data_IF_515605493087
#
_entry.id   IF_515605493087
#
_cell.length_a   1.000
_cell.length_b   1.000
_cell.length_c   1.000
_cell.angle_alpha   90.00
_cell.angle_beta   90.00
_cell.angle_gamma   90.00
#
_symmetry.space_group_name_H-M   'P 1'
#
loop_
_entity.id
_entity.type
_entity.pdbx_description
1 polymer ?
#
# COMPACT_ATOMS: atom_id res chain seq x y z
N UNK A 1 12.64 -6.64 -9.88
CA UNK A 1 13.29 -7.79 -10.62
C UNK A 1 14.34 -7.99 -9.41
N UNK A 2 14.71 -7.10 -8.19
CA UNK A 2 15.23 -7.37 -7.31
C UNK A 2 14.34 -8.56 -6.03
N UNK A 3 13.57 -8.70 -5.99
CA UNK A 3 12.99 -9.69 -5.21
C UNK A 3 12.51 -10.89 -5.61
N UNK A 4 12.46 -10.62 -7.22
CA UNK A 4 12.53 -12.48 -7.55
C UNK A 4 13.34 -12.75 -7.74
N UNK A 5 15.27 -12.00 -8.27
CA UNK A 5 16.20 -12.66 -8.12
C UNK A 5 16.69 -13.45 -6.77
N UNK A 6 15.93 -12.32 -5.71
CA UNK A 6 16.61 -13.10 -4.11
C UNK A 6 15.95 -14.12 -3.93
N UNK A 7 14.96 -14.52 -4.13
CA UNK A 7 13.77 -15.73 -4.11
C UNK A 7 14.39 -16.80 -5.35
N UNK A 8 14.61 -16.62 -6.44
CA UNK A 8 15.22 -17.94 -7.03
C UNK A 8 16.67 -18.37 -7.09
N UNK A 9 17.35 -17.27 -6.48
CA UNK A 9 18.82 -17.80 -5.96
C UNK A 9 18.88 -18.40 -4.65
N UNK A 10 18.22 -18.14 -3.39
CA UNK A 10 18.38 -18.70 -2.39
C UNK A 10 16.98 -19.36 -2.18
N UNK A 11 16.06 -20.05 -3.02
CA UNK A 11 15.11 -21.00 -2.90
C UNK A 11 15.45 -21.71 -2.06
N UNK A 12 16.26 -22.78 -2.15
CA UNK A 12 16.38 -23.70 -1.19
C UNK A 12 16.65 -23.80 0.26
N UNK A 13 17.65 -22.61 0.55
CA UNK A 13 18.01 -21.88 1.91
C UNK A 13 17.03 -20.59 2.16
N UNK A 14 16.27 -20.71 2.09
CA UNK A 14 15.48 -19.43 3.00
C UNK A 14 14.99 -19.50 3.91
N UNK A 15 15.45 -18.13 4.51
CA UNK A 15 14.86 -18.16 6.29
C UNK A 15 13.38 -18.38 6.43
N UNK A 16 12.93 -18.80 7.84
CA UNK A 16 11.61 -18.88 7.82
C UNK A 16 10.43 -17.96 7.26
N UNK A 17 10.83 -16.94 7.65
CA UNK A 17 10.29 -15.07 7.30
C UNK A 17 11.40 -14.60 6.37
N UNK A 18 11.11 -13.61 5.07
CA UNK A 18 11.29 -13.29 4.03
C UNK A 18 11.07 -11.77 3.89
N UNK A 19 11.55 -10.64 4.28
CA UNK A 19 11.35 -9.14 4.09
C UNK A 19 11.46 -8.21 3.17
N UNK A 20 10.76 -7.91 2.47
CA UNK A 20 10.70 -7.09 0.51
C UNK A 20 10.16 -5.89 1.30
N UNK A 21 11.00 -4.88 1.40
CA UNK A 21 10.66 -3.05 1.45
C UNK A 21 12.09 -2.46 1.09
N UNK A 22 11.36 -1.59 0.72
CA UNK A 22 12.45 -0.30 0.11
C UNK A 22 13.11 0.48 1.45
N UNK A 23 14.47 0.76 0.81
CA UNK A 23 15.30 1.23 1.75
C UNK A 23 15.63 2.28 2.27
N UNK A 24 14.29 3.25 2.36
CA UNK A 24 14.11 4.24 3.18
C UNK A 24 14.07 4.27 4.23
N UNK A 25 14.42 4.67 5.25
CA UNK A 25 14.06 4.91 6.71
C UNK A 25 12.85 5.69 7.32
N UNK A 26 12.88 6.87 6.52
CA UNK A 26 11.71 7.54 6.95
C UNK A 26 10.82 8.34 5.52
N UNK A 27 9.59 7.61 4.93
CA UNK A 27 9.10 7.99 3.73
C UNK A 27 7.73 7.67 4.49
N UNK A 28 6.58 8.34 3.51
CA UNK A 28 5.44 8.77 3.38
C UNK A 28 4.59 7.47 3.62
N UNK A 29 4.97 6.59 3.14
CA UNK A 29 4.71 5.21 3.27
C UNK A 29 4.50 4.38 4.12
N UNK A 30 5.65 4.89 5.52
CA UNK A 30 5.79 4.20 6.56
C UNK A 30 4.54 4.31 7.66
N UNK A 31 4.20 3.47 8.53
CA UNK A 31 3.06 3.15 9.26
C UNK A 31 2.80 4.21 10.09
N UNK A 32 1.60 4.95 10.53
CA UNK A 32 1.91 6.17 11.56
C UNK A 32 2.55 6.11 12.87
N UNK A 33 1.91 4.85 13.45
CA UNK A 33 2.54 4.69 14.97
C UNK A 33 3.96 3.86 14.75
N UNK A 34 4.69 3.13 13.64
CA UNK A 34 5.88 3.23 13.19
C UNK A 34 7.14 4.17 12.64
N UNK A 35 7.66 4.79 13.45
CA UNK A 35 8.74 6.06 13.23
C UNK A 35 9.36 5.83 11.61
N UNK A 36 9.59 4.56 11.71
CA UNK A 36 10.86 4.31 10.64
C UNK A 36 10.65 2.65 10.06
N UNK A 37 11.06 2.78 8.99
CA UNK A 37 11.25 1.25 8.52
C UNK A 37 12.26 0.31 9.32
N UNK A 38 13.27 0.23 10.01
CA UNK A 38 14.06 0.21 10.99
C UNK A 38 13.18 -0.44 12.34
N UNK A 39 12.15 0.50 12.39
CA UNK A 39 10.98 0.38 13.65
C UNK A 39 9.47 -1.04 13.04
N UNK A 40 9.70 -0.89 12.01
CA UNK A 40 8.44 -1.63 11.25
C UNK A 40 9.02 -2.94 11.57
N UNK A 41 10.60 -3.27 11.33
CA UNK A 41 11.24 -4.34 11.03
C UNK A 41 11.44 -5.24 13.03
N UNK A 42 11.43 -4.01 13.76
CA UNK A 42 12.05 -4.28 15.08
C UNK A 42 10.41 -4.94 15.55
N UNK A 43 9.60 -4.25 14.88
CA UNK A 43 8.13 -4.68 16.17
C UNK A 43 7.82 -5.62 15.23
N UNK A 44 7.63 -6.44 13.62
CA UNK A 44 6.97 -7.22 12.99
C UNK A 44 6.78 -8.54 13.92
N UNK A 45 5.77 -9.11 14.32
CA UNK A 45 5.28 -10.18 14.87
C UNK A 45 5.66 -11.55 13.93
N UNK A 46 6.70 -11.94 14.00
CA UNK A 46 6.93 -12.87 13.30
C UNK A 46 5.79 -14.35 13.27
N UNK A 47 5.07 -14.54 14.59
CA UNK A 47 3.85 -15.40 14.56
C UNK A 47 2.94 -14.88 13.46
N UNK A 48 3.01 -13.79 12.90
CA UNK A 48 1.45 -13.52 12.17
C UNK A 48 2.02 -13.72 11.01
N UNK A 49 3.31 -13.71 10.29
CA UNK A 49 3.93 -13.88 9.60
C UNK A 49 3.62 -15.09 9.20
N UNK A 50 4.13 -16.38 10.03
CA UNK A 50 4.26 -17.96 9.66
C UNK A 50 2.91 -18.18 9.79
N UNK A 51 2.41 -17.98 10.89
CA UNK A 51 0.55 -18.30 10.74
C UNK A 51 -0.20 -17.67 9.38
N UNK A 52 0.38 -16.53 8.65
CA UNK A 52 -0.71 -16.18 7.45
C UNK A 52 -0.07 -16.63 6.20
N UNK A 53 1.28 -16.53 6.38
CA UNK A 53 2.18 -16.74 5.48
C UNK A 53 2.46 -15.22 4.21
N UNK A 54 1.39 -14.51 4.13
CA UNK A 54 1.70 -13.25 3.95
C UNK A 54 1.27 -12.39 4.71
N UNK A 55 2.17 -10.81 4.79
CA UNK A 55 1.59 -10.01 5.72
C UNK A 55 2.46 -8.58 4.65
N UNK A 56 1.61 -7.76 4.49
CA UNK A 56 1.67 -6.34 3.91
C UNK A 56 2.40 -5.60 4.68
N UNK A 57 3.28 -5.26 4.96
CA UNK A 57 4.21 -4.13 5.93
C UNK A 57 3.54 -2.95 6.42
N UNK A 58 2.47 -2.38 5.05
CA UNK A 58 1.68 -1.26 5.51
C UNK A 58 0.12 -1.46 5.78
N UNK A 59 -0.19 -1.29 7.23
CA UNK A 59 -1.42 -1.05 7.49
C UNK A 59 -2.31 -0.66 6.80
N UNK A 60 -1.88 0.77 6.02
CA UNK A 60 -2.83 2.43 5.65
C UNK A 60 -3.34 1.58 4.68
N UNK A 61 -4.65 2.24 4.26
CA UNK A 61 -5.45 1.45 2.90
C UNK A 61 -4.55 1.87 2.00
N UNK A 62 -5.22 3.94 2.28
CA UNK A 62 -4.76 4.90 1.10
C UNK A 62 -3.30 4.49 0.54
N UNK A 63 -2.84 4.71 -0.52
CA UNK A 63 -3.48 4.00 -1.18
C UNK A 63 -3.36 2.57 -2.03
N UNK A 64 -4.27 2.39 -2.16
CA UNK A 64 -4.88 0.71 -2.83
C UNK A 64 -5.47 -0.29 -2.03
N UNK A 65 -6.73 0.26 -1.22
CA UNK A 65 -7.37 -0.38 -0.35
C UNK A 65 -8.17 0.39 -0.59
N UNK A 66 -9.85 0.34 -0.16
CA UNK A 66 -10.60 -1.17 -1.22
C UNK A 66 -10.71 -0.89 -2.58
N UNK A 67 -10.81 -2.04 -3.46
CA UNK A 67 -11.40 -1.58 -4.72
C UNK A 67 -10.62 -0.48 -5.29
N UNK A 68 -9.24 -0.86 -5.71
CA UNK A 68 -8.24 0.09 -6.22
C UNK A 68 -8.34 -0.49 -7.82
N UNK A 69 -7.71 -1.21 -8.44
CA UNK A 69 -7.47 -1.69 -9.68
C UNK A 69 -8.43 -2.41 -10.28
N UNK A 70 -9.49 -2.13 -11.57
CA UNK A 70 -10.21 -2.64 -11.91
C UNK A 70 -9.58 -3.20 -13.58
N UNK A 71 -8.95 -4.30 -13.64
CA UNK A 71 -7.89 -4.85 -14.89
C UNK A 71 -9.26 -4.89 -15.96
N UNK A 72 -9.26 -4.90 -17.20
CA UNK A 72 -9.44 -5.07 -18.19
C UNK A 72 -9.38 -5.74 -19.57
N UNK A 73 -10.42 -6.99 -20.02
CA UNK A 73 -9.37 -7.59 -21.09
C UNK A 73 -8.68 -6.10 -22.29
N UNK A 74 -7.66 -7.04 -22.60
CA UNK A 74 -7.40 -6.41 -23.98
C UNK A 74 -7.90 -6.47 -24.96
N UNK A 75 -8.80 -5.53 -25.67
CA UNK A 75 -9.66 -5.72 -26.97
C UNK A 75 -8.79 -5.52 -28.07
N UNK A 76 -8.97 -6.41 -29.20
CA UNK A 76 -7.99 -6.33 -30.03
C UNK A 76 -7.74 -5.16 -31.31
N UNK A 77 -8.03 -4.18 -30.63
CA UNK A 77 -7.33 -2.91 -31.34
C UNK A 77 -6.40 -1.65 -30.43
N UNK A 78 -6.20 -2.23 -29.28
CA UNK A 78 -4.69 -1.77 -28.64
C UNK A 78 -3.64 -1.19 -29.38
N UNK A 79 -4.21 -0.45 -30.65
CA UNK A 79 -3.32 0.86 -31.47
C UNK A 79 -3.88 1.65 -31.21
N UNK A 80 -2.37 2.20 -29.84
CA UNK A 80 -2.79 3.57 -29.05
C UNK A 80 -3.77 3.98 -28.10
N UNK A 81 -3.13 4.74 -26.81
CA UNK A 81 -4.20 5.12 -26.37
C UNK A 81 -4.35 6.52 -27.23
N UNK A 82 -6.16 6.47 -27.51
CA UNK A 82 -6.82 7.06 -27.67
C UNK A 82 -8.43 6.75 -28.39
N UNK A 83 -8.98 7.25 -27.61
CA UNK A 83 -10.65 7.51 -28.06
C UNK A 83 -11.47 7.01 -27.04
N UNK A 84 -12.21 6.84 -26.53
CA UNK A 84 -13.44 6.71 -25.55
C UNK A 84 -14.52 6.50 -26.48
N UNK A 85 -15.51 5.41 -26.25
CA UNK A 85 -16.20 4.98 -27.07
C UNK A 85 -17.60 4.03 -25.49
N UNK A 86 -18.76 4.47 -25.66
CA UNK A 86 -19.66 4.21 -24.74
C UNK A 86 -20.16 2.99 -24.34
N UNK A 87 -20.02 2.13 -23.86
CA UNK A 87 -20.83 1.13 -22.96
C UNK A 87 -21.12 1.05 -21.23
N UNK A 88 -22.29 0.51 -20.97
CA UNK A 88 -22.94 0.77 -20.06
C UNK A 88 -22.55 0.50 -18.46
N UNK A 89 -22.54 1.27 -17.48
CA UNK A 89 -22.00 0.93 -16.38
C UNK A 89 -20.46 0.28 -15.52
N UNK A 90 -20.00 -0.09 -16.12
CA UNK A 90 -18.28 -0.58 -15.75
C UNK A 90 -17.06 -0.25 -16.24
N UNK A 91 -17.60 0.49 -16.94
CA UNK A 91 -16.48 1.03 -18.23
C UNK A 91 -15.59 2.58 -17.46
N UNK A 92 -16.49 3.30 -16.50
CA UNK A 92 -16.46 4.68 -16.19
C UNK A 92 -15.23 4.46 -14.76
N UNK A 93 -15.55 3.39 -14.13
CA UNK A 93 -14.23 3.55 -13.23
C UNK A 93 -13.03 2.82 -13.95
N UNK A 94 -12.98 1.81 -14.70
CA UNK A 94 -11.64 1.49 -15.35
C UNK A 94 -10.52 2.93 -16.30
N UNK A 95 -11.86 4.04 -16.70
CA UNK A 95 -11.53 5.02 -17.33
C UNK A 95 -10.72 6.09 -16.47
N UNK A 96 -11.34 6.01 -15.38
CA UNK A 96 -10.90 7.13 -13.91
C UNK A 96 -9.66 6.21 -13.43
N UNK A 97 -9.40 4.76 -13.38
CA UNK A 97 -8.42 4.32 -12.88
C UNK A 97 -7.48 4.97 -13.66
N UNK A 98 -7.38 4.27 -15.35
CA UNK A 98 -6.56 4.60 -16.37
C UNK A 98 -5.51 6.14 -15.90
N UNK A 99 -6.66 7.14 -15.27
CA UNK A 99 -5.94 8.59 -15.44
C UNK A 99 -5.24 8.95 -14.03
N UNK A 100 -5.51 7.87 -12.98
CA UNK A 100 -5.20 8.21 -11.77
C UNK A 100 -4.12 6.78 -11.41
N UNK A 101 -4.27 5.79 -11.71
CA UNK A 101 -3.66 4.84 -11.69
C UNK A 101 -2.40 3.95 -12.68
N UNK A 102 -1.20 4.65 -12.77
CA UNK A 102 -1.01 3.88 -14.50
C UNK A 102 -1.12 2.73 -14.57
N UNK A 103 -0.99 1.82 -13.24
CA UNK A 103 -1.03 0.46 -13.62
C UNK A 103 -2.15 -0.36 -14.06
N UNK A 104 -3.38 0.67 -13.54
CA UNK A 104 -4.68 -0.26 -13.53
C UNK A 104 -4.48 -0.32 -15.47
N UNK A 105 -4.29 0.65 -15.87
CA UNK A 105 -4.28 0.55 -18.02
C UNK A 105 -3.49 -0.43 -18.77
N UNK A 106 -2.35 -0.77 -17.82
CA UNK A 106 -1.97 -2.50 -18.29
C UNK A 106 -2.00 -3.65 -17.59
N UNK A 107 -2.68 -3.71 -16.68
CA UNK A 107 -2.53 -4.51 -15.82
C UNK A 107 -3.82 -5.87 -15.97
N UNK A 108 -4.56 -6.13 -16.80
CA UNK A 108 -5.21 -6.49 -17.86
C UNK A 108 -4.50 -7.31 -18.69
N UNK A 109 -3.84 -6.52 -19.74
CA UNK A 109 -2.80 -7.73 -20.34
C UNK A 109 -1.82 -7.92 -19.67
N UNK A 110 -0.92 -7.12 -18.34
CA UNK A 110 -0.07 -8.16 -17.65
C UNK A 110 -0.41 -9.77 -17.26
N UNK A 111 -1.86 -9.64 -16.58
CA UNK A 111 -2.55 -10.75 -15.65
C UNK A 111 -2.99 -12.13 -16.89
N UNK A 112 -2.91 -11.61 -17.81
CA UNK A 112 -3.39 -12.54 -19.11
C UNK A 112 -1.96 -13.20 -19.37
N UNK A 113 -0.75 -12.45 -19.35
CA UNK A 113 0.67 -12.92 -19.68
C UNK A 113 1.13 -13.97 -18.38
N UNK A 114 0.85 -13.50 -17.56
CA UNK A 114 1.25 -13.77 -15.92
C UNK A 114 0.54 -14.91 -15.60
N UNK A 115 -0.71 -15.06 -15.58
CA UNK A 115 -1.86 -16.08 -15.31
C UNK A 115 -2.86 -16.29 -16.46
N UNK A 116 -2.06 -17.40 -17.39
CA UNK A 116 -3.07 -17.50 -18.50
C UNK A 116 -4.28 -18.55 -18.93
N UNK A 117 -4.08 -19.06 -17.56
CA UNK A 117 -5.13 -19.63 -17.32
C UNK A 117 -6.63 -19.47 -15.96
N UNK A 118 -6.26 -18.28 -15.23
CA UNK A 118 -6.97 -17.61 -13.96
C UNK A 118 -7.94 -16.59 -15.31
N UNK A 119 -8.82 -16.30 -15.07
CA UNK A 119 -10.07 -15.73 -15.31
C UNK A 119 -9.17 -14.08 -14.95
N UNK A 120 -9.35 -12.87 -16.03
CA UNK A 120 -9.20 -11.98 -15.25
C UNK A 120 -9.85 -11.04 -13.72
N UNK A 121 -9.06 -10.85 -12.72
CA UNK A 121 -9.86 -10.41 -11.58
C UNK A 121 -10.70 -9.18 -12.30
N UNK A 122 -11.92 -9.10 -11.37
CA UNK A 122 -12.34 -7.81 -11.30
C UNK A 122 -12.16 -6.67 -10.82
N UNK A 123 -11.48 -6.63 -9.57
CA UNK A 123 -10.28 -6.00 -9.41
C UNK A 123 -9.34 -6.32 -8.32
N UNK A 124 -8.44 -6.26 -8.47
CA UNK A 124 -7.21 -5.77 -7.29
C UNK A 124 -7.02 -5.18 -6.63
N UNK A 125 -6.70 -5.07 -5.10
CA UNK A 125 -6.47 -4.09 -4.03
C UNK A 125 -5.12 -4.85 -2.96
N UNK A 126 -4.58 -3.91 -2.26
CA UNK A 126 -4.01 -4.10 -0.99
C UNK A 126 -2.96 -2.93 -0.78
N UNK A 127 -3.29 -2.74 0.62
CA UNK A 127 -2.06 -1.55 0.62
C UNK A 127 -1.06 -1.28 -0.11
N UNK A 128 -0.32 -0.27 -1.03
CA UNK A 128 0.39 -0.01 -1.62
C UNK A 128 1.99 -0.32 -1.06
N UNK A 129 2.92 -0.38 -2.12
CA UNK A 129 4.47 -0.12 -1.73
C UNK A 129 5.08 -1.39 -1.89
N UNK A 130 4.43 -2.42 -2.36
CA UNK A 130 5.22 -3.31 -2.57
C UNK A 130 6.03 -3.56 -1.27
N UNK A 131 5.83 -3.38 -0.08
CA UNK A 131 6.53 -3.52 1.19
C UNK A 131 5.48 -4.82 1.70
N UNK A 132 6.26 -6.34 2.14
CA UNK A 132 5.60 -7.48 2.56
C UNK A 132 6.76 -7.93 3.17
N UNK A 133 6.00 -8.95 4.25
CA UNK A 133 6.79 -10.33 4.70
C UNK A 133 6.20 -11.61 4.42
N UNK A 134 6.99 -12.58 3.76
CA UNK A 134 6.45 -13.56 3.37
C UNK A 134 7.47 -14.68 4.20
N UNK A 135 6.30 -16.04 4.58
CA UNK A 135 7.53 -17.05 5.01
C UNK A 135 8.15 -17.93 4.18
N UNK A 136 9.09 -18.56 4.13
CA UNK A 136 9.66 -19.41 3.28
C UNK A 136 9.27 -20.57 3.08
N UNK A 137 8.37 -21.15 4.10
CA UNK A 137 7.05 -22.15 3.47
C UNK A 137 6.15 -21.42 2.74
N UNK A 138 5.87 -20.79 2.74
CA UNK A 138 4.92 -20.02 1.68
C UNK A 138 5.33 -19.66 0.22
N UNK A 139 6.56 -18.93 -0.08
CA UNK A 139 7.43 -18.84 -1.12
C UNK A 139 7.87 -20.40 -1.53
N UNK A 140 8.13 -21.51 -0.45
CA UNK A 140 8.18 -23.03 -1.25
C UNK A 140 7.21 -23.76 -1.61
N UNK A 141 5.97 -23.17 -1.27
CA UNK A 141 4.44 -23.36 -1.89
C UNK A 141 4.41 -23.42 -3.35
N UNK A 142 4.67 -22.95 -3.51
CA UNK A 142 5.24 -22.42 -5.39
C UNK A 142 6.45 -23.15 -5.93
N UNK A 143 6.54 -24.02 -6.97
CA UNK A 143 7.71 -24.29 -7.43
C UNK A 143 8.84 -23.29 -8.27
N UNK A 144 10.29 -23.62 -7.93
CA UNK A 144 10.76 -22.55 -7.83
C UNK A 144 11.24 -21.91 -9.48
N UNK A 145 10.52 -22.89 -10.30
CA UNK A 145 10.32 -22.21 -11.48
C UNK A 145 9.80 -21.29 -12.14
N UNK A 146 8.16 -21.22 -11.26
CA UNK A 146 7.34 -20.10 -11.41
C UNK A 146 7.60 -18.97 -11.14
N UNK A 147 8.51 -18.58 -10.10
CA UNK A 147 9.50 -17.34 -9.99
C UNK A 147 10.47 -17.02 -10.73
N UNK A 148 10.65 -18.23 -11.64
CA UNK A 148 11.81 -17.78 -12.99
C UNK A 148 10.97 -17.43 -13.80
N UNK A 149 9.90 -17.84 -14.64
CA UNK A 149 8.91 -17.42 -15.25
C UNK A 149 8.32 -15.50 -15.40
N UNK A 150 7.88 -15.64 -14.01
CA UNK A 150 7.61 -14.08 -13.02
C UNK A 150 8.62 -12.85 -13.73
N UNK A 151 10.17 -14.02 -13.33
CA UNK A 151 11.17 -13.15 -14.22
C UNK A 151 11.50 -12.87 -15.12
N UNK A 152 11.31 -14.12 -15.91
CA UNK A 152 11.47 -13.56 -17.77
C UNK A 152 10.43 -13.08 -18.21
N UNK A 153 8.96 -13.11 -17.38
CA UNK A 153 7.92 -11.76 -18.20
C UNK A 153 8.95 -10.05 -17.68
N UNK A 154 9.39 -10.02 -16.12
CA UNK A 154 9.78 -8.81 -16.39
C UNK A 154 11.13 -8.44 -17.45
N UNK A 155 12.02 -9.46 -17.90
CA UNK A 155 12.77 -9.50 -18.69
C UNK A 155 12.55 -9.36 -19.92
N UNK A 156 11.30 -9.11 -20.07
CA UNK A 156 10.88 -9.51 -21.49
C UNK A 156 9.68 -8.41 -22.01
N UNK A 157 8.86 -8.33 -21.09
CA UNK A 157 7.74 -7.51 -21.08
C UNK A 157 8.51 -5.69 -21.98
N UNK A 158 7.45 -4.80 -22.37
CA UNK A 158 7.79 -3.87 -23.09
C UNK A 158 7.75 -2.71 -22.41
N UNK A 159 7.00 -2.74 -21.18
CA UNK A 159 6.12 -1.88 -20.04
C UNK A 159 7.96 -1.43 -19.02
N UNK A 160 7.67 0.18 -18.92
CA UNK A 160 9.14 -0.01 -18.18
C UNK A 160 9.25 -0.14 -16.88
N UNK A 161 10.83 0.36 -16.55
CA UNK A 161 10.22 -0.51 -15.24
C UNK A 161 9.67 0.06 -13.85
N UNK A 162 9.32 1.71 -13.96
CA UNK A 162 8.02 2.10 -12.91
C UNK A 162 6.85 1.65 -13.34
N UNK A 163 6.34 1.33 -14.30
CA UNK A 163 5.26 0.78 -14.77
C UNK A 163 4.83 -0.84 -14.61
N UNK A 164 6.32 -1.69 -15.00
CA UNK A 164 6.32 -2.97 -14.31
C UNK A 164 6.40 -3.02 -13.06
N UNK A 165 6.77 -2.81 -12.28
CA UNK A 165 7.30 -2.74 -10.91
C UNK A 165 5.63 -2.07 -10.13
N UNK A 166 5.03 -1.01 -10.38
CA UNK A 166 3.69 -1.45 -10.00
C UNK A 166 2.84 -2.25 -10.41
N UNK A 167 2.78 -3.13 -11.50
CA UNK A 167 1.95 -4.15 -12.07
C UNK A 167 2.42 -4.90 -10.20
N UNK A 168 3.31 -5.26 -10.39
CA UNK A 168 3.94 -6.42 -9.41
C UNK A 168 3.80 -6.08 -7.89
N UNK A 169 3.39 -5.26 -7.63
CA UNK A 169 3.41 -3.78 -6.44
C UNK A 169 1.58 -5.16 -5.90
N UNK A 170 1.05 -4.82 -6.94
CA UNK A 170 -0.27 -4.91 -6.56
C UNK A 170 -0.57 -6.76 -7.13
N UNK A 171 0.36 -7.69 -7.09
CA UNK A 171 0.82 -9.09 -7.57
C UNK A 171 0.83 -9.87 -6.36
N UNK A 172 1.46 -9.22 -5.54
CA UNK A 172 1.96 -9.86 -4.54
C UNK A 172 1.10 -10.75 -3.59
N UNK A 173 0.04 -9.99 -3.32
CA UNK A 173 -1.31 -10.67 -2.48
C UNK A 173 -1.53 -11.28 -3.24
N UNK A 174 -2.05 -11.51 -4.44
CA UNK A 174 -2.47 -12.73 -5.21
C UNK A 174 -1.28 -14.22 -5.25
N UNK A 175 -0.38 -13.68 -5.75
CA UNK A 175 0.70 -14.86 -5.26
C UNK A 175 1.10 -15.33 -4.34
N UNK A 176 1.05 -14.50 -2.97
CA UNK A 176 1.13 -15.09 -1.77
C UNK A 176 -0.07 -15.22 -0.98
N UNK A 177 -0.62 -14.45 -0.89
CA UNK A 177 -1.76 -14.48 -0.69
C UNK A 177 -3.00 -15.27 -0.53
N UNK A 178 -2.99 -15.25 -2.23
CA UNK A 178 -4.27 -16.29 -2.86
C UNK A 178 -4.93 -15.28 -3.12
N UNK A 179 -5.19 -13.64 -2.79
CA UNK A 179 -6.43 -13.19 -2.79
C UNK A 179 -6.48 -12.32 -3.92
N UNK A 180 -7.24 -12.07 -4.55
CA UNK A 180 -6.78 -10.39 -5.16
C UNK A 180 -7.56 -9.54 -4.37
N UNK A 181 -8.37 -9.12 -3.25
CA UNK A 181 -8.25 -7.55 -2.60
C UNK A 181 -8.01 -8.50 -1.09
N UNK A 182 -6.43 -7.95 -1.03
CA UNK A 182 -6.04 -8.09 0.41
C UNK A 182 -6.03 -6.47 1.11
N UNK A 183 -7.29 -6.53 1.90
CA UNK A 183 -7.50 -4.83 2.76
C UNK A 183 -7.67 -5.38 4.07
N UNK A 184 -6.79 -5.74 5.34
CA UNK A 184 -7.22 -6.36 6.57
C UNK A 184 -7.50 -4.61 7.51
N UNK A 185 -8.54 -4.97 8.35
CA UNK A 185 -8.73 -3.71 8.83
C UNK A 185 -7.47 -3.23 9.81
N UNK A 186 -7.07 -1.65 9.52
CA UNK A 186 -5.79 -1.36 9.97
C UNK A 186 -5.55 -1.61 11.20
N UNK A 187 -6.65 -1.22 12.21
CA UNK A 187 -5.80 -1.39 13.69
C UNK A 187 -5.35 -2.82 13.77
N UNK A 188 -6.04 -4.23 13.40
CA UNK A 188 -5.49 -5.88 13.12
C UNK A 188 -4.44 -6.20 12.72
N UNK A 189 -4.67 -4.83 11.61
CA UNK A 189 -3.38 -4.94 10.80
C UNK A 189 -1.97 -4.50 11.89
N UNK A 190 -1.98 -3.38 12.56
CA UNK A 190 -1.29 -2.78 13.96
C UNK A 190 -1.06 -3.83 14.82
N UNK A 191 -2.03 -4.20 15.49
CA UNK A 191 -2.45 -5.07 16.57
C UNK A 191 -1.63 -6.38 16.21
N UNK A 192 -2.11 -6.80 15.58
CA UNK A 192 -1.51 -8.24 15.01
C UNK A 192 -0.03 -8.14 14.69
N UNK A 193 0.15 -7.21 13.95
CA UNK A 193 1.41 -7.55 13.19
C UNK A 193 2.11 -6.84 13.80
N UNK A 194 1.92 -5.82 14.94
CA UNK A 194 3.25 -4.69 15.09
C UNK A 194 3.11 -4.30 16.75
N UNK A 195 1.93 -5.33 17.43
CA UNK A 195 1.63 -5.18 18.86
C UNK A 195 1.05 -3.56 19.05
N UNK A 196 0.38 -2.97 18.50
CA UNK A 196 0.23 -1.60 18.94
C UNK A 196 -1.45 -1.46 18.79
N UNK A 197 -1.83 -1.92 20.11
CA UNK A 197 -2.92 -2.45 20.43
C UNK A 197 -4.22 -1.69 21.12
N UNK A 198 -3.58 -0.74 21.62
CA UNK A 198 -4.26 0.24 22.51
C UNK A 198 -5.18 -0.29 23.23
N UNK A 199 -4.72 -1.14 24.09
CA UNK A 199 -5.56 -1.68 25.52
C UNK A 199 -6.92 -2.81 24.55
N UNK A 200 -7.24 -2.90 23.54
CA UNK A 200 -8.40 -3.07 22.76
C UNK A 200 -9.29 -2.16 22.72
N UNK A 201 -8.65 -0.79 22.59
CA UNK A 201 -10.01 0.07 22.31
C UNK A 201 -9.84 0.73 21.33
N UNK A 202 -10.38 0.51 20.24
CA UNK A 202 -10.64 0.68 18.73
C UNK A 202 -11.06 2.08 18.40
N UNK A 203 -11.46 2.68 19.34
CA UNK A 203 -12.15 4.33 20.11
C UNK A 203 -11.15 5.09 19.69
N UNK A 204 -9.83 4.53 20.54
CA UNK A 204 -8.94 5.30 20.45
C UNK A 204 -7.78 5.16 19.34
N UNK A 205 -7.68 4.49 18.61
CA UNK A 205 -7.59 4.04 16.88
C UNK A 205 -7.82 5.15 16.15
N UNK A 206 -9.19 5.04 15.89
CA UNK A 206 -9.92 6.20 15.31
C UNK A 206 -10.05 7.52 15.42
N UNK A 207 -10.26 7.89 16.93
CA UNK A 207 -9.80 9.15 17.42
C UNK A 207 -8.09 9.64 17.02
N UNK A 208 -6.99 8.85 17.06
CA UNK A 208 -6.20 9.46 16.58
C UNK A 208 -6.03 10.04 15.24
N UNK A 209 -6.65 8.84 13.90
CA UNK A 209 -6.73 9.20 12.80
C UNK A 209 -7.85 10.53 12.38
N UNK A 210 -8.65 10.47 13.22
CA UNK A 210 -9.73 11.79 13.35
C UNK A 210 -8.95 12.99 13.54
N UNK A 211 -7.97 12.78 14.64
CA UNK A 211 -7.20 13.84 15.01
C UNK A 211 -5.97 14.45 14.31
N UNK A 212 -5.54 13.36 13.64
CA UNK A 212 -4.40 13.64 12.45
C UNK A 212 -5.00 14.30 11.08
N UNK A 213 -6.18 13.64 10.96
CA UNK A 213 -6.83 14.23 9.36
C UNK A 213 -6.92 16.09 10.25
N UNK A 214 -8.37 16.36 10.93
CA UNK A 214 -8.33 17.77 11.33
C UNK A 214 -6.76 18.52 11.57
N UNK A 215 -5.66 18.32 12.03
CA UNK A 215 -4.33 18.37 12.21
C UNK A 215 -3.46 18.46 10.77
N UNK A 216 -3.96 17.52 9.72
CA UNK A 216 -3.86 18.23 7.82
C UNK A 216 -4.90 19.10 7.67
N UNK A 217 -6.18 19.34 7.76
CA UNK A 217 -6.64 20.67 7.52
C UNK A 217 -6.17 21.72 7.80
N UNK A 218 -6.02 21.92 9.10
CA UNK A 218 -5.38 22.82 9.29
C UNK A 218 -4.21 23.40 9.03
N UNK A 219 -3.33 22.29 8.56
CA UNK A 219 -1.68 22.49 8.13
C UNK A 219 -1.94 23.11 6.73
N UNK A 220 -3.03 22.59 6.05
CA UNK A 220 -3.23 23.17 5.08
C UNK A 220 -4.37 24.80 4.49
N UNK A 221 -4.61 25.04 5.35
CA UNK A 221 -5.22 26.35 5.78
C UNK A 221 -4.27 27.31 6.35
N UNK A 222 -3.47 26.83 7.20
CA UNK A 222 -2.18 27.99 7.58
C UNK A 222 -1.22 28.13 6.03
N UNK A 223 -1.00 26.94 5.28
CA UNK A 223 -0.30 27.40 4.06
C UNK A 223 -1.00 28.01 3.12
N UNK A 224 -2.23 27.97 3.18
CA UNK A 224 -3.44 28.63 1.80
C UNK A 224 -3.28 30.30 2.81
N UNK A 225 -3.23 30.67 3.67
CA UNK A 225 -3.15 31.64 4.43
C UNK A 225 -2.35 32.58 4.38
N UNK A 226 -1.00 31.83 4.53
CA UNK A 226 0.34 32.36 4.07
C UNK A 226 0.82 32.39 2.78
N UNK A 227 0.19 31.77 1.81
CA UNK A 227 -0.16 32.38 0.11
C UNK A 227 -0.92 32.97 -0.48
N UNK A 228 -1.48 33.25 0.66
CA UNK A 228 -3.06 34.55 0.05
C UNK A 228 -2.29 36.02 0.54
N UNK A 229 -1.22 35.62 2.05
CA UNK A 229 -1.11 36.63 2.64
C UNK A 229 0.16 37.50 1.99
N UNK A 230 -0.03 38.66 1.88
CA UNK A 230 0.64 40.07 1.43
C UNK A 230 -0.21 41.09 2.01
N UNK A 231 -0.58 41.43 3.10
CA UNK A 231 -1.53 42.07 3.91
C UNK A 231 -2.11 42.54 4.79
N UNK A 232 -1.80 42.03 6.30
CA UNK A 232 -2.96 42.14 7.52
C UNK A 232 -2.00 41.40 8.64
N UNK A 233 -2.71 42.59 9.95
CA UNK A 233 -2.29 41.66 11.21
C UNK A 233 -3.18 40.61 11.96
N UNK A 234 -4.24 40.76 10.95
CA UNK A 234 -5.28 39.73 11.54
C UNK A 234 -4.90 38.31 10.90
N UNK A 235 -4.59 38.63 9.72
CA UNK A 235 -4.10 37.39 9.10
C UNK A 235 -2.81 36.34 10.17
N UNK A 236 -2.26 37.18 10.24
CA UNK A 236 -1.47 36.82 11.36
C UNK A 236 -1.83 36.15 12.23
N UNK A 237 -2.87 37.15 13.53
CA UNK A 237 -4.16 36.23 14.37
C UNK A 237 -3.92 35.27 13.78
N UNK A 238 -5.04 34.93 13.26
CA UNK A 238 -5.63 33.74 12.50
C UNK A 238 -4.67 32.45 12.51
N UNK A 239 -3.58 32.77 12.24
CA UNK A 239 -2.55 31.84 11.51
C UNK A 239 -2.32 31.32 12.95
N UNK A 240 -1.56 32.30 13.89
CA UNK A 240 -1.39 31.97 15.67
C UNK A 240 -2.53 31.06 16.13
N UNK A 241 -3.75 31.33 15.69
CA UNK A 241 -4.73 30.47 16.06
C UNK A 241 -4.68 29.03 15.56
N UNK A 242 -4.59 28.81 14.41
CA UNK A 242 -4.80 27.61 13.95
C UNK A 242 -3.70 26.70 14.06
N UNK A 243 -2.36 27.60 14.63
CA UNK A 243 -1.08 26.96 14.73
C UNK A 243 -1.19 26.30 16.60
N UNK A 244 -2.16 26.97 17.34
CA UNK A 244 -2.16 26.73 19.32
C UNK A 244 -3.10 25.40 18.74
N UNK A 245 -4.13 25.37 17.99
CA UNK A 245 -4.79 24.54 17.73
C UNK A 245 -4.04 22.96 17.07
N UNK A 246 -4.13 23.14 16.11
CA UNK A 246 -2.85 22.04 15.49
C UNK A 246 -1.83 21.51 16.68
N UNK A 247 -1.41 22.70 17.53
CA UNK A 247 -0.35 22.09 18.56
C UNK A 247 -1.34 20.97 19.78
N UNK A 248 -2.54 21.69 19.73
CA UNK A 248 -3.41 20.71 20.84
C UNK A 248 -3.67 19.60 20.40
N UNK A 249 -3.86 19.34 19.14
CA UNK A 249 -4.22 18.26 18.40
C UNK A 249 -3.05 17.01 18.35
N UNK A 250 -1.66 17.76 18.40
CA UNK A 250 -0.39 16.73 18.43
C UNK A 250 -0.40 15.92 19.61
N UNK A 251 -0.64 16.94 20.95
CA UNK A 251 -0.63 16.90 22.33
C UNK A 251 -1.50 15.32 22.22
N UNK A 252 -2.97 15.36 21.91
CA UNK A 252 -3.34 14.12 22.27
C UNK A 252 -3.40 13.42 21.33
N UNK A 253 -2.73 13.41 20.01
CA UNK A 253 -2.43 12.51 19.18
C UNK A 253 -1.37 11.49 19.73
N UNK A 254 -0.45 12.53 20.71
CA UNK A 254 0.83 11.67 21.57
C UNK A 254 0.31 11.25 22.91
N UNK A 255 -0.64 11.50 23.28
CA UNK A 255 -1.45 10.81 24.63
C UNK A 255 -1.74 9.25 24.01
N UNK A 256 -2.17 9.40 22.41
CA UNK A 256 -3.09 8.25 22.14
C UNK A 256 -1.63 7.69 21.90
N UNK A 257 -0.98 7.92 21.19
CA UNK A 257 0.26 6.73 20.82
C UNK A 257 0.78 5.76 21.86
N UNK A 258 0.99 6.85 23.18
CA UNK A 258 2.00 6.62 24.46
C UNK A 258 0.90 5.23 24.92
N UNK A 259 -0.22 5.39 24.75
CA UNK A 259 -1.38 4.03 24.88
C UNK A 259 -1.34 2.85 24.41
N UNK A 260 -0.45 2.93 23.02
CA UNK A 260 -0.53 1.34 21.58
C UNK A 260 0.26 0.36 22.00
N UNK A 261 0.88 0.27 23.48
CA UNK A 261 1.36 -0.94 23.66
C UNK A 261 0.60 -1.83 24.34
N UNK A 262 0.94 -3.01 24.11
CA UNK A 262 0.43 -4.59 24.74
C UNK A 262 0.14 -4.77 25.63
N UNK A 263 -0.44 -5.15 26.49
CA UNK A 263 -0.79 -6.05 27.40
C UNK A 263 -0.50 -7.33 27.46
#
# INVERSE_FOLDING_TARGET
MVYLTYIIDTYHALPDIVIFMHAHDTTWHNNDFLSSSGQTVQRLRSAKVLRDGYMNLRCHHEPGCPDHIHPTKPTTTATAATTAGEGETDETQSHDDALNIPESAVMGLAWTELFPTTPISRVLSQPCCGQFAVSGSRIRAMPRERYVQFREWLLKTTLDDRLSGRVWEYLWQYVFGGVEEYCPDEYSCYCEGYGVCFGGDEGRYRRYFELRQKSREIEREIERLRKEGSGGDVDAGRVKALEREKQGLMEEMEEIRATSGSR
#
